data_IF_054691172384
#
_entry.id   IF_054691172384
#
_cell.length_a   1.000
_cell.length_b   1.000
_cell.length_c   1.000
_cell.angle_alpha   90.00
_cell.angle_beta   90.00
_cell.angle_gamma   90.00
#
_symmetry.space_group_name_H-M   'P 1'
#
loop_
_entity.id
_entity.type
_entity.pdbx_description
1 polymer ?
#
# COMPACT_ATOMS: atom_id res chain seq x y z
N UNK A 1 -10.25 27.60 -9.61
CA UNK A 1 -9.13 26.43 -9.30
C UNK A 1 -9.75 26.18 -7.51
N UNK A 2 -10.86 25.25 -7.67
CA UNK A 2 -11.15 24.42 -6.54
C UNK A 2 -9.68 23.57 -6.14
N UNK A 3 -9.74 23.72 -4.79
CA UNK A 3 -8.94 23.13 -3.76
C UNK A 3 -9.10 21.51 -4.09
N UNK A 4 -8.81 20.71 -4.27
CA UNK A 4 -9.29 19.00 -4.65
C UNK A 4 -8.81 18.98 -2.77
N UNK A 5 -9.85 18.74 -2.05
CA UNK A 5 -9.14 18.09 -0.81
C UNK A 5 -9.17 17.33 -0.46
N UNK A 6 -7.82 16.43 -0.78
CA UNK A 6 -7.32 15.30 -0.26
C UNK A 6 -8.22 14.76 1.02
N UNK A 7 -8.79 14.22 1.23
CA UNK A 7 -9.40 13.62 2.92
C UNK A 7 -8.53 12.92 3.44
N UNK A 8 -7.98 12.89 4.61
CA UNK A 8 -7.63 11.88 5.41
C UNK A 8 -8.66 10.99 5.69
N UNK A 9 -8.20 9.38 5.61
CA UNK A 9 -8.68 8.31 5.63
C UNK A 9 -8.90 8.05 6.90
N UNK A 10 -9.93 7.80 8.34
CA UNK A 10 -10.33 6.79 9.27
C UNK A 10 -10.08 5.19 9.34
N UNK A 11 -9.57 4.93 10.09
CA UNK A 11 -9.77 3.03 9.86
C UNK A 11 -10.68 2.95 9.49
N UNK A 12 -12.01 3.05 9.99
CA UNK A 12 -13.47 2.45 9.56
C UNK A 12 -13.40 2.55 8.34
N UNK A 13 -12.71 3.46 7.21
CA UNK A 13 -13.28 3.45 5.89
C UNK A 13 -12.06 3.02 5.35
N UNK A 14 -11.49 1.69 5.77
CA UNK A 14 -10.64 1.12 5.36
C UNK A 14 -10.86 -0.32 5.70
N UNK A 15 -10.97 -0.82 7.07
CA UNK A 15 -10.50 -1.64 7.78
C UNK A 15 -11.92 -2.21 7.79
N UNK A 16 -12.02 -3.76 6.99
CA UNK A 16 -13.21 -4.45 7.06
C UNK A 16 -13.69 -4.40 5.41
N UNK A 17 -13.21 -3.68 4.78
CA UNK A 17 -13.44 -3.59 3.45
C UNK A 17 -12.12 -4.54 2.30
N UNK A 18 -13.10 -4.85 1.56
CA UNK A 18 -12.42 -6.01 0.61
C UNK A 18 -11.10 -4.88 -0.43
N UNK A 19 -10.32 -5.74 -0.85
CA UNK A 19 -9.50 -5.04 -1.68
C UNK A 19 -10.21 -5.15 -3.18
N UNK A 20 -10.54 -4.19 -4.12
CA UNK A 20 -10.73 -4.49 -5.11
C UNK A 20 -10.18 -4.67 -6.04
N UNK A 21 -8.95 -3.42 -6.31
CA UNK A 21 -7.47 -3.31 -6.85
C UNK A 21 -6.46 -2.67 -6.75
N UNK A 22 -5.13 -3.15 -7.13
CA UNK A 22 -4.04 -2.13 -6.62
C UNK A 22 -3.08 -1.76 -8.14
N UNK A 23 -3.03 -0.95 -7.58
CA UNK A 23 -2.40 -0.07 -9.34
C UNK A 23 -1.05 0.62 -8.75
N UNK A 24 -0.27 0.91 -9.44
CA UNK A 24 1.12 1.41 -9.62
C UNK A 24 0.46 2.72 -10.60
N UNK A 25 2.10 3.60 -10.56
CA UNK A 25 2.36 5.06 -10.81
C UNK A 25 2.84 4.55 -11.83
N UNK A 26 3.65 5.21 -12.57
CA UNK A 26 4.60 5.15 -14.20
C UNK A 26 6.10 5.31 -13.00
N UNK A 27 7.03 3.98 -13.35
CA UNK A 27 8.33 3.94 -12.79
C UNK A 27 9.06 5.05 -13.05
N UNK A 28 9.63 5.74 -12.05
CA UNK A 28 10.35 7.02 -12.42
C UNK A 28 11.91 6.14 -12.17
N UNK A 29 12.52 6.21 -12.94
CA UNK A 29 13.74 5.97 -12.92
C UNK A 29 15.60 6.85 -12.60
N UNK A 30 15.42 7.01 -11.99
CA UNK A 30 16.94 7.37 -11.75
C UNK A 30 18.61 6.73 -12.22
N UNK A 31 19.45 7.85 -12.35
CA UNK A 31 20.23 7.64 -13.36
C UNK A 31 21.82 6.67 -13.51
N UNK A 32 21.29 5.83 -11.59
CA UNK A 32 21.59 4.36 -11.34
C UNK A 32 21.26 3.58 -11.88
N UNK A 33 20.12 3.06 -11.96
CA UNK A 33 18.93 2.46 -12.68
C UNK A 33 17.87 1.95 -11.64
N UNK A 34 17.85 2.75 -10.35
CA UNK A 34 16.74 2.62 -9.61
C UNK A 34 15.38 3.12 -10.10
N UNK A 35 14.51 2.73 -9.89
CA UNK A 35 13.05 2.44 -10.63
C UNK A 35 12.25 2.79 -9.25
N UNK A 36 11.42 3.53 -8.45
CA UNK A 36 10.20 4.15 -7.73
C UNK A 36 9.08 4.21 -8.14
N UNK A 37 7.76 3.76 -7.78
CA UNK A 37 6.67 4.45 -8.00
C UNK A 37 5.55 3.96 -6.96
N UNK A 38 4.84 4.82 -6.89
CA UNK A 38 3.86 4.73 -5.74
C UNK A 38 2.57 3.74 -6.49
N UNK A 39 2.29 3.10 -4.80
CA UNK A 39 1.44 2.59 -5.01
C UNK A 39 0.01 2.81 -4.29
N UNK A 40 -1.05 2.23 -5.01
CA UNK A 40 -2.31 3.10 -4.89
C UNK A 40 -3.59 1.30 -4.60
N UNK A 41 -4.17 1.91 -3.73
CA UNK A 41 -5.93 0.44 -3.53
C UNK A 41 -6.50 1.22 -3.53
N UNK A 42 -7.69 0.33 -4.24
CA UNK A 42 -8.63 0.92 -4.40
C UNK A 42 -9.65 -0.85 -3.71
N UNK A 43 -10.85 -0.20 -2.76
CA UNK A 43 -11.90 -1.09 -2.22
C UNK A 43 -13.05 -1.28 -2.59
N UNK A 44 -13.96 -2.26 -2.36
CA UNK A 44 -14.99 -2.74 -3.07
C UNK A 44 -16.02 -1.46 -3.09
N UNK A 45 -16.20 -0.37 -2.48
CA UNK A 45 -16.57 0.38 -2.07
C UNK A 45 -16.54 1.54 -3.38
N UNK A 46 -15.17 1.82 -3.65
CA UNK A 46 -14.80 2.66 -4.72
C UNK A 46 -14.09 3.58 -4.08
N UNK A 47 -13.55 3.39 -2.76
CA UNK A 47 -12.69 4.33 -2.24
C UNK A 47 -11.00 4.03 -2.65
N UNK A 48 -10.42 4.88 -3.09
CA UNK A 48 -8.85 4.83 -3.58
C UNK A 48 -8.22 5.58 -2.60
N UNK A 49 -6.77 5.10 -2.44
CA UNK A 49 -5.81 5.52 -1.82
C UNK A 49 -4.48 5.10 -1.84
N UNK A 50 -3.84 6.33 -1.18
CA UNK A 50 -2.11 5.91 -1.75
C UNK A 50 -1.76 5.33 -0.39
N UNK A 51 -1.03 4.09 -0.97
CA UNK A 51 0.04 3.52 0.26
C UNK A 51 0.96 4.21 0.22
N UNK A 52 1.30 5.00 1.03
CA UNK A 52 2.72 6.13 1.55
C UNK A 52 3.96 5.30 1.49
N UNK A 53 4.41 5.24 0.82
CA UNK A 53 6.14 5.09 1.00
C UNK A 53 7.00 6.46 1.53
N UNK A 54 7.49 6.75 2.03
CA UNK A 54 8.47 7.53 2.44
C UNK A 54 9.62 7.62 3.34
N UNK A 55 10.48 7.66 3.22
CA UNK A 55 12.08 7.48 4.05
C UNK A 55 12.03 8.37 5.50
N UNK A 56 11.83 8.13 6.51
CA UNK A 56 11.40 8.73 7.50
C UNK A 56 10.24 9.97 8.56
N UNK A 57 9.16 9.38 8.00
CA UNK A 57 7.62 9.81 8.83
C UNK A 57 6.50 9.24 8.09
N UNK A 58 5.47 8.70 9.14
CA UNK A 58 4.58 7.57 8.39
C UNK A 58 3.80 9.33 8.44
N UNK A 59 3.06 9.02 6.72
CA UNK A 59 1.97 10.56 6.46
C UNK A 59 0.76 10.08 6.56
N UNK A 60 -0.35 11.00 6.71
CA UNK A 60 -1.69 10.29 6.57
C UNK A 60 -1.92 9.68 5.61
N UNK A 61 -3.34 8.75 5.57
CA UNK A 61 -3.55 7.87 4.21
C UNK A 61 -4.65 8.91 4.15
N UNK A 62 -4.39 9.34 3.14
CA UNK A 62 -5.70 10.15 2.07
C UNK A 62 -6.02 9.30 0.65
N UNK A 63 -7.41 9.76 0.79
CA UNK A 63 -7.98 9.43 -0.57
C UNK A 63 -7.73 10.24 -2.04
N UNK A 64 -7.50 10.04 -2.90
CA UNK A 64 -7.46 10.11 -4.04
C UNK A 64 -8.75 10.58 -5.24
N UNK A 65 -8.87 11.24 -5.86
CA UNK A 65 -9.47 11.37 -6.72
C UNK A 65 -9.06 10.44 -8.14
N UNK A 66 -9.69 9.14 -8.62
CA UNK A 66 -9.12 9.12 -9.83
C UNK A 66 -8.79 9.60 -11.05
N UNK A 67 -9.20 10.67 -11.36
CA UNK A 67 -8.88 11.61 -12.54
C UNK A 67 -7.38 12.45 -12.08
N UNK A 68 -6.57 12.21 -10.68
CA UNK A 68 -6.09 13.11 -10.44
C UNK A 68 -4.20 12.11 -10.64
N UNK A 69 -4.51 11.26 -10.98
CA UNK A 69 -3.48 10.08 -11.28
C UNK A 69 -3.20 9.37 -12.27
N UNK A 70 -2.10 8.68 -13.04
CA UNK A 70 -2.23 7.91 -13.54
C UNK A 70 -2.04 6.45 -12.86
N UNK A 71 -3.27 5.39 -13.13
CA UNK A 71 -3.30 4.42 -12.67
C UNK A 71 -2.85 3.59 -13.65
N UNK A 72 -1.62 2.84 -13.50
CA UNK A 72 -1.25 1.73 -14.01
C UNK A 72 -1.72 0.06 -13.37
N UNK A 73 -2.15 -1.25 -13.51
CA UNK A 73 -2.40 -2.06 -13.06
C UNK A 73 -1.37 -2.90 -12.60
N UNK A 74 -1.31 -3.38 -11.19
CA UNK A 74 -0.42 -3.48 -10.03
C UNK A 74 0.73 -5.09 -11.19
N UNK A 75 1.56 -5.94 -11.01
CA UNK A 75 1.85 -6.97 -11.41
C UNK A 75 0.58 -7.93 -11.04
N UNK A 76 0.42 -9.03 -11.99
CA UNK A 76 -0.65 -10.16 -11.87
C UNK A 76 -0.36 -10.92 -10.34
N UNK A 77 1.00 -11.35 -10.19
CA UNK A 77 1.26 -11.84 -8.85
C UNK A 77 0.80 -11.02 -7.37
N UNK A 78 0.71 -9.83 -7.71
CA UNK A 78 0.12 -8.60 -6.36
C UNK A 78 -1.41 -8.77 -6.67
N UNK A 79 -2.01 -8.91 -7.83
CA UNK A 79 -3.42 -8.98 -7.91
C UNK A 79 -4.07 -10.14 -7.46
N UNK A 80 -3.31 -11.19 -7.87
CA UNK A 80 -3.70 -12.38 -7.43
C UNK A 80 -3.87 -12.30 -5.51
N UNK A 81 -2.06 -12.15 -5.27
CA UNK A 81 -2.74 -11.88 -3.59
C UNK A 81 -2.93 -10.78 -3.01
N UNK A 82 -3.43 -10.02 -3.44
CA UNK A 82 -4.52 -9.20 -2.78
C UNK A 82 -6.18 -8.77 -3.57
N UNK A 83 -6.50 -9.05 -4.68
CA UNK A 83 -7.92 -8.61 -4.93
C UNK A 83 -8.85 -9.98 -4.33
N UNK A 84 -9.80 -9.32 -3.64
CA UNK A 84 -10.94 -10.09 -3.16
C UNK A 84 -10.48 -10.30 -1.47
N UNK A 85 -9.71 -10.08 -1.40
CA UNK A 85 -8.93 -10.31 0.23
C UNK A 85 -9.81 -9.64 1.13
N UNK A 86 -9.83 -9.15 2.60
CA UNK A 86 -10.31 -8.24 3.37
C UNK A 86 -9.48 -8.00 4.35
N UNK A 87 -9.43 -6.50 4.50
CA UNK A 87 -7.91 -5.59 5.18
C UNK A 87 -8.16 -6.27 6.52
N UNK A 88 -7.57 -6.36 7.52
CA UNK A 88 -7.63 -7.09 9.09
C UNK A 88 -7.30 -5.52 9.73
N UNK A 89 -6.12 -4.85 9.24
CA UNK A 89 -5.57 -3.73 9.42
C UNK A 89 -4.96 -3.15 8.58
N UNK A 90 -4.99 -1.56 9.03
CA UNK A 90 -3.11 -1.09 8.40
C UNK A 90 -2.34 -0.94 9.41
N UNK A 91 -0.98 -1.30 8.91
CA UNK A 91 0.23 -1.64 10.04
C UNK A 91 1.35 -0.41 9.30
N UNK A 92 2.00 -0.02 10.56
CA UNK A 92 3.24 0.24 10.05
C UNK A 92 4.76 -0.16 10.74
N UNK A 93 5.70 -0.01 10.11
CA UNK A 93 7.14 -0.48 10.19
C UNK A 93 8.07 0.32 10.66
N UNK A 94 9.07 0.28 11.89
CA UNK A 94 9.95 0.81 11.68
C UNK A 94 11.57 0.43 10.98
N UNK A 95 11.20 -1.22 10.49
CA UNK A 95 12.45 -1.69 9.75
C UNK A 95 12.28 -1.08 7.69
N UNK A 96 10.61 -0.95 7.39
CA UNK A 96 11.05 -0.50 5.93
C UNK A 96 10.09 0.69 6.48
N UNK A 97 10.12 2.40 5.87
CA UNK A 97 9.85 3.16 6.45
C UNK A 97 7.95 3.70 6.15
N UNK A 98 7.25 2.59 5.73
CA UNK A 98 5.89 3.21 4.97
C UNK A 98 4.74 2.31 5.60
N UNK A 99 3.65 2.24 5.52
CA UNK A 99 2.25 1.93 5.38
C UNK A 99 1.92 0.92 4.52
N UNK A 100 1.29 -0.39 5.59
CA UNK A 100 1.29 -1.42 4.75
C UNK A 100 -0.05 -1.94 5.30
N UNK A 101 -1.08 -2.79 4.45
CA UNK A 101 -2.61 -3.33 4.78
C UNK A 101 -1.89 -5.05 5.21
N UNK A 102 -2.50 -5.80 6.12
CA UNK A 102 -2.66 -6.36 6.72
C UNK A 102 -3.68 -7.19 6.25
N UNK A 103 -4.03 -8.18 5.65
CA UNK A 103 -5.04 -9.14 4.44
C UNK A 103 -5.14 -10.17 5.54
N UNK A 104 -6.98 -10.77 5.36
CA UNK A 104 -7.21 -11.75 5.98
C UNK A 104 -6.88 -13.28 6.42
N UNK A 105 -5.66 -13.30 5.52
CA UNK A 105 -5.00 -14.72 4.95
C UNK A 105 -3.87 -14.86 5.39
N UNK A 106 -3.31 -13.57 6.13
CA UNK A 106 -1.76 -13.01 6.58
C UNK A 106 -0.77 -12.51 5.77
N UNK A 107 -1.68 -11.81 4.13
CA UNK A 107 -0.49 -11.42 3.37
C UNK A 107 -0.86 -10.01 3.79
N UNK A 108 0.34 -9.30 3.81
CA UNK A 108 0.63 -7.92 4.12
C UNK A 108 0.99 -7.01 2.19
N UNK A 109 0.04 -6.15 2.45
CA UNK A 109 0.73 -5.53 1.06
C UNK A 109 1.32 -4.09 1.48
N UNK A 110 2.12 -3.90 0.96
CA UNK A 110 3.22 -2.74 1.32
C UNK A 110 3.82 -1.97 0.10
N UNK A 111 4.30 -0.58 0.13
CA UNK A 111 5.04 -0.17 -1.10
C UNK A 111 6.65 -0.47 -0.50
N UNK A 112 7.33 -1.08 -1.03
CA UNK A 112 8.92 -1.44 -1.00
C UNK A 112 9.50 -1.78 -1.66
N UNK A 113 10.65 -2.61 -1.52
CA UNK A 113 11.88 -3.29 -2.00
C UNK A 113 11.59 -4.60 -2.46
N UNK A 114 10.60 -5.11 -3.97
CA UNK A 114 10.45 -6.40 -4.10
C UNK A 114 11.12 -6.95 -5.12
N UNK A 115 11.80 -6.01 -6.01
CA UNK A 115 13.32 -6.32 -6.89
C UNK A 115 13.63 -5.71 -6.77
N UNK A 116 15.50 -6.21 -7.60
CA UNK A 116 16.85 -5.57 -7.47
C UNK A 116 17.03 -4.13 -8.22
N UNK A 117 16.57 -2.70 -7.32
CA UNK A 117 16.18 -2.11 -7.40
C UNK A 117 15.13 -1.09 -7.69
N UNK A 118 13.74 -1.91 -7.92
CA UNK A 118 13.21 -1.31 -7.62
C UNK A 118 12.24 -0.98 -6.73
N UNK A 119 11.60 0.09 -6.28
CA UNK A 119 10.48 0.53 -5.17
C UNK A 119 9.07 0.59 -5.51
N UNK A 120 8.35 -0.55 -5.17
CA UNK A 120 6.62 -0.21 -5.50
C UNK A 120 5.91 -1.58 -4.71
N UNK A 121 4.57 -1.77 -5.24
CA UNK A 121 3.59 -2.91 -4.53
C UNK A 121 4.54 -4.06 -4.83
N UNK A 122 4.39 -4.51 -3.41
CA UNK A 122 4.97 -5.66 -2.95
C UNK A 122 4.01 -6.14 -2.03
N UNK A 123 3.93 -7.72 -1.95
CA UNK A 123 3.82 -9.07 -1.07
C UNK A 123 4.46 -9.74 -0.01
N UNK A 124 4.19 -9.86 1.31
CA UNK A 124 4.99 -10.88 1.83
C UNK A 124 3.68 -10.94 2.82
N UNK A 125 4.58 -12.53 3.06
CA UNK A 125 3.20 -13.86 3.91
C UNK A 125 4.16 -13.41 5.27
N UNK A 126 3.62 -12.99 6.30
CA UNK A 126 3.66 -12.82 8.02
C UNK A 126 3.62 -14.31 8.41
N UNK A 127 3.52 -15.43 8.17
CA UNK A 127 3.98 -16.57 8.34
C UNK A 127 5.18 -17.16 7.73
N UNK A 128 5.82 -16.61 6.96
CA UNK A 128 7.25 -16.98 6.20
C UNK A 128 8.26 -16.81 7.31
N UNK A 129 9.30 -17.56 7.56
CA UNK A 129 10.13 -17.70 8.72
C UNK A 129 11.02 -16.71 8.38
N UNK A 130 11.13 -16.31 7.32
CA UNK A 130 11.99 -15.15 6.55
C UNK A 130 11.86 -14.04 5.96
N UNK A 131 10.64 -13.99 5.53
CA UNK A 131 10.16 -12.46 4.90
C UNK A 131 9.59 -11.71 5.89
N UNK A 132 8.70 -11.97 6.49
CA UNK A 132 8.27 -10.74 7.73
C UNK A 132 7.58 -11.19 8.84
N UNK A 133 8.04 -10.94 9.96
CA UNK A 133 7.17 -11.45 11.35
C UNK A 133 6.37 -10.37 12.36
N UNK A 134 4.84 -11.02 12.14
CA UNK A 134 4.30 -10.46 12.99
C UNK A 134 4.82 -9.29 14.14
N UNK A 135 6.03 -9.63 14.31
CA UNK A 135 6.31 -8.73 15.67
C UNK A 135 7.25 -7.91 15.25
N UNK A 136 7.06 -7.12 13.65
CA UNK A 136 7.50 -6.16 12.98
C UNK A 136 6.92 -5.28 12.62
N UNK A 137 5.33 -5.44 12.64
CA UNK A 137 4.72 -4.07 12.72
C UNK A 137 3.91 -3.96 13.48
N UNK A 138 3.25 -2.44 13.73
CA UNK A 138 2.41 -2.26 14.89
C UNK A 138 0.78 -1.12 14.04
N UNK A 139 -0.27 -1.36 14.34
CA UNK A 139 -0.80 -1.18 13.80
C UNK A 139 -0.82 0.70 13.64
N UNK A 140 -1.05 0.73 12.93
CA UNK A 140 -1.09 2.37 12.08
C UNK A 140 -1.78 3.47 13.02
N UNK A 141 -3.05 2.89 13.54
CA UNK A 141 -3.85 4.13 14.44
C UNK A 141 -3.26 3.15 15.49
N UNK A 142 -3.36 4.25 16.70
CA UNK A 142 -4.00 3.62 18.03
C UNK A 142 -4.87 3.20 18.55
N UNK A 143 -4.86 1.88 19.02
CA UNK A 143 -6.23 1.00 19.61
C UNK A 143 -6.92 1.62 20.80
#
# INVERSE_FOLDING_TARGET
MRDNVKARLSRDQIVGKRVRFVYRSEWDEDDDGYAGCTTFVELDDGLLFELSANTGKVLPIESIARTEVVLLKAEKKILEACAGKRVEEVVASELWPDIGLLLDDGTILFSGECDFRRVGPCVGDTRAPDDFRVSEFTPYWPQ
#
